data_IF_141845810268
#
_entry.id   IF_141845810268
#
_cell.length_a   1.000
_cell.length_b   1.000
_cell.length_c   1.000
_cell.angle_alpha   90.00
_cell.angle_beta   90.00
_cell.angle_gamma   90.00
#
_symmetry.space_group_name_H-M   'P 1'
#
loop_
_entity.id
_entity.type
_entity.pdbx_description
1 polymer ?
#
# COMPACT_ATOMS: atom_id res chain seq x y z
N UNK A 1 12.80 11.85 -12.79
CA UNK A 1 11.96 11.30 -11.62
C UNK A 1 12.91 9.67 -11.42
N UNK A 2 13.78 10.10 -10.14
CA UNK A 2 14.43 8.90 -9.53
C UNK A 2 13.90 7.64 -9.17
N UNK A 3 14.09 6.86 -9.02
CA UNK A 3 13.16 5.73 -8.49
C UNK A 3 12.99 5.65 -6.97
N UNK A 4 13.82 6.33 -5.85
CA UNK A 4 13.52 6.96 -4.80
C UNK A 4 12.38 7.88 -4.99
N UNK A 5 12.35 8.74 -5.55
CA UNK A 5 11.17 9.70 -5.42
C UNK A 5 10.06 9.28 -5.88
N UNK A 6 9.96 8.50 -7.42
CA UNK A 6 8.81 7.25 -7.57
C UNK A 6 8.02 6.81 -6.53
N UNK A 7 8.79 5.75 -5.82
CA UNK A 7 8.58 5.23 -4.32
C UNK A 7 8.35 6.14 -3.29
N UNK A 8 8.69 7.32 -3.40
CA UNK A 8 8.28 8.13 -2.56
C UNK A 8 6.88 8.78 -2.65
N UNK A 9 6.53 8.71 -3.91
CA UNK A 9 4.98 9.01 -4.49
C UNK A 9 4.36 8.17 -4.62
N UNK A 10 4.21 6.63 -4.86
CA UNK A 10 3.67 5.84 -4.47
C UNK A 10 3.48 5.44 -2.96
N UNK A 11 4.19 5.70 -2.05
CA UNK A 11 3.95 5.82 -0.48
C UNK A 11 2.37 6.49 -0.20
N UNK A 12 2.95 8.25 -0.69
CA UNK A 12 2.01 9.16 -0.28
C UNK A 12 0.84 8.97 -1.04
N UNK A 13 0.69 8.15 -2.19
CA UNK A 13 -0.78 7.56 -2.88
C UNK A 13 -1.36 6.78 -2.06
N UNK A 14 -0.88 5.62 -1.36
CA UNK A 14 -1.22 4.70 -0.36
C UNK A 14 -1.49 5.34 1.07
N UNK A 15 -1.01 6.17 1.56
CA UNK A 15 -1.46 7.47 2.43
C UNK A 15 -2.77 7.43 2.10
N UNK A 16 -3.12 8.13 1.22
CA UNK A 16 -4.21 8.57 0.44
C UNK A 16 -5.13 7.73 0.46
N UNK A 17 -5.31 6.64 -0.21
CA UNK A 17 -6.08 5.45 -0.44
C UNK A 17 -6.50 4.47 1.09
N UNK A 18 -5.62 4.94 2.11
CA UNK A 18 -5.81 4.09 3.42
C UNK A 18 -7.08 5.01 4.35
N UNK A 19 -6.53 6.55 3.60
CA UNK A 19 -7.34 7.52 4.50
C UNK A 19 -9.25 7.12 3.96
N UNK A 20 -9.08 6.82 2.36
CA UNK A 20 -10.13 6.91 1.94
C UNK A 20 -11.16 5.39 2.72
N UNK A 21 -10.03 4.11 2.83
CA UNK A 21 -10.83 3.22 3.41
C UNK A 21 -11.04 3.57 5.09
N UNK A 22 -10.67 3.94 5.61
CA UNK A 22 -11.02 4.25 7.14
C UNK A 22 -12.54 4.70 7.05
N UNK A 23 -13.44 5.05 6.30
CA UNK A 23 -14.63 5.40 5.80
C UNK A 23 -15.61 3.94 5.43
N UNK A 24 -14.56 3.22 5.23
CA UNK A 24 -15.58 2.28 4.56
C UNK A 24 -15.60 0.79 5.67
N UNK A 25 -16.66 0.28 5.54
CA UNK A 25 -17.21 -1.12 6.63
C UNK A 25 -16.51 -2.03 6.22
N UNK A 26 -15.31 -2.94 6.66
CA UNK A 26 -14.59 -3.94 6.04
C UNK A 26 -15.46 -4.90 7.39
N UNK A 27 -15.43 -6.33 6.52
CA UNK A 27 -15.27 -7.77 7.52
C UNK A 27 -14.13 -7.93 7.54
N UNK A 28 -14.19 -9.22 8.42
CA UNK A 28 -12.74 -9.31 9.33
C UNK A 28 -11.98 -10.17 8.09
N UNK A 29 -12.32 -10.48 6.98
CA UNK A 29 -11.02 -10.58 6.29
C UNK A 29 -10.48 -9.61 5.40
N UNK A 30 -11.63 -8.42 5.26
CA UNK A 30 -11.12 -7.54 4.16
C UNK A 30 -9.79 -6.89 5.33
N UNK A 31 -10.26 -6.69 6.57
CA UNK A 31 -9.33 -6.62 7.63
C UNK A 31 -7.96 -6.98 7.77
N UNK A 32 -7.55 -8.19 7.26
CA UNK A 32 -6.71 -9.22 7.47
C UNK A 32 -5.59 -8.74 5.77
N UNK A 33 -6.56 -8.24 5.02
CA UNK A 33 -5.75 -8.11 3.96
C UNK A 33 -5.52 -6.73 4.05
N UNK A 34 -5.98 -5.76 4.62
CA UNK A 34 -5.54 -4.40 4.75
C UNK A 34 -4.67 -4.44 5.95
N UNK A 35 -4.32 -5.17 6.89
CA UNK A 35 -3.24 -5.22 7.60
C UNK A 35 -1.82 -5.87 6.87
N UNK A 36 -2.19 -6.63 6.38
CA UNK A 36 -1.49 -7.20 5.10
C UNK A 36 -0.75 -5.89 3.80
N UNK A 37 -1.55 -5.60 3.72
CA UNK A 37 -1.01 -4.45 3.05
C UNK A 37 -0.25 -3.11 3.55
N UNK A 38 -0.36 -2.71 5.03
CA UNK A 38 -0.36 -2.17 6.02
C UNK A 38 1.61 -2.40 5.97
N UNK A 39 1.72 -3.85 6.22
CA UNK A 39 2.80 -5.01 6.38
C UNK A 39 3.82 -4.39 5.26
N UNK A 40 3.50 -4.53 3.89
CA UNK A 40 3.94 -4.09 2.91
C UNK A 40 4.32 -2.47 2.93
N UNK A 41 3.10 -1.78 3.03
CA UNK A 41 4.42 -0.33 3.29
C UNK A 41 5.39 -0.08 4.17
N UNK A 42 5.50 -0.94 5.36
CA UNK A 42 6.49 -0.40 6.05
C UNK A 42 7.51 -1.29 5.57
N UNK A 43 7.51 -2.49 5.25
CA UNK A 43 8.88 -3.21 4.09
C UNK A 43 9.34 -2.37 3.16
N UNK A 44 8.01 -1.25 2.71
CA UNK A 44 8.45 -0.59 1.40
C UNK A 44 9.64 0.76 1.83
N UNK A 45 9.00 1.17 3.13
CA UNK A 45 9.61 2.07 3.93
C UNK A 45 11.45 1.73 4.32
N UNK A 46 11.35 0.46 5.10
CA UNK A 46 12.68 -0.10 5.57
C UNK A 46 13.76 -0.68 3.96
N UNK A 47 13.15 -1.04 2.83
CA UNK A 47 13.58 -1.68 1.59
C UNK A 47 14.34 -0.16 1.07
N UNK A 48 13.60 1.28 1.26
CA UNK A 48 13.78 2.22 0.51
C UNK A 48 15.05 3.12 1.41
N UNK A 49 14.88 2.92 2.96
CA UNK A 49 15.91 3.37 3.84
C UNK A 49 16.89 3.16 3.27
N UNK A 50 16.90 1.22 3.09
CA UNK A 50 18.36 0.50 2.55
C UNK A 50 18.91 0.75 1.53
N UNK A 51 18.65 1.40 0.40
CA UNK A 51 18.86 1.96 -0.63
C UNK A 51 18.31 0.71 -1.62
N UNK A 52 17.32 -0.24 -1.49
CA UNK A 52 16.74 -1.13 -2.34
C UNK A 52 15.85 -1.25 -2.54
N UNK A 53 15.91 -0.06 -3.79
CA UNK A 53 14.70 0.57 -4.72
C UNK A 53 13.72 -0.63 -5.12
N UNK A 54 14.39 -2.18 -5.62
CA UNK A 54 14.00 -2.85 -6.53
C UNK A 54 12.87 -3.18 -5.36
N UNK A 55 13.15 -4.34 -4.47
CA UNK A 55 12.35 -4.60 -3.20
C UNK A 55 11.66 -3.52 -2.77
N UNK A 56 12.03 -2.23 -2.48
CA UNK A 56 10.71 -1.52 -1.95
C UNK A 56 9.62 -0.80 -2.93
N UNK A 57 9.81 -0.97 -4.61
CA UNK A 57 8.96 -1.08 -5.52
C UNK A 57 7.87 -2.22 -5.49
N UNK A 58 8.72 -3.38 -5.49
CA UNK A 58 7.66 -4.96 -5.17
C UNK A 58 6.56 -4.82 -4.04
N UNK A 59 7.54 -3.84 -2.78
CA UNK A 59 6.41 -4.12 -2.03
C UNK A 59 5.32 -3.13 -1.64
N UNK A 60 5.84 -1.99 -2.53
CA UNK A 60 4.72 -0.80 -2.34
C UNK A 60 3.20 -0.44 -3.65
N UNK A 61 4.04 -1.57 -4.75
CA UNK A 61 2.77 -2.27 -5.77
C UNK A 61 2.01 -3.33 -5.43
N UNK A 62 2.63 -4.41 -4.20
CA UNK A 62 1.60 -5.20 -3.91
C UNK A 62 0.76 -4.71 -2.52
N UNK A 63 1.32 -3.64 -1.69
CA UNK A 63 0.14 -3.24 -1.06
C UNK A 63 -0.80 -2.23 -1.72
N UNK A 64 -0.33 -1.76 -2.58
CA UNK A 64 -1.42 -1.16 -3.82
C UNK A 64 -2.86 -1.89 -4.21
N UNK A 65 -2.27 -3.21 -4.65
CA UNK A 65 -2.58 -4.22 -5.54
C UNK A 65 -3.73 -4.84 -4.03
N UNK A 66 -3.60 -5.10 -2.92
CA UNK A 66 -4.34 -5.44 -2.07
C UNK A 66 -5.56 -4.65 -1.87
N UNK A 67 -5.01 -3.17 -1.76
CA UNK A 67 -6.11 -2.38 -1.38
C UNK A 67 -7.04 -1.75 -2.44
N UNK A 68 -6.62 -1.67 -3.74
CA UNK A 68 -7.30 -1.13 -5.00
C UNK A 68 -8.53 -2.95 -4.78
N UNK A 69 -7.95 -4.00 -4.55
CA UNK A 69 -8.97 -5.29 -5.02
C UNK A 69 -10.28 -4.70 -3.65
N UNK A 70 -9.72 -4.43 -2.47
CA UNK A 70 -10.82 -4.38 -1.54
C UNK A 70 -11.80 -3.30 -1.79
N UNK A 71 -11.40 -2.34 -2.36
CA UNK A 71 -12.02 -0.68 -2.82
C UNK A 71 -12.72 -1.27 -4.15
N UNK A 72 -12.22 -1.73 -5.27
CA UNK A 72 -13.25 -2.58 -6.17
C UNK A 72 -14.25 -3.93 -5.98
N UNK A 73 -14.24 -4.30 -4.39
CA UNK A 73 -15.30 -5.11 -3.85
C UNK A 73 -16.14 -4.10 -3.31
N UNK A 74 -15.93 -3.31 -2.40
CA UNK A 74 -16.87 -1.66 -2.16
C UNK A 74 -17.41 -0.52 -2.66
N UNK A 75 -16.58 -0.91 -4.28
CA UNK A 75 -17.60 0.25 -4.95
C UNK A 75 -19.10 -0.39 -5.39
N UNK A 76 -19.68 -1.89 -5.41
CA UNK A 76 -21.20 -2.41 -5.24
C UNK A 76 -21.75 -2.20 -4.27
#
# INVERSE_FOLDING_TARGET
MSEAERIKKDIAIFEESMVELDSVSLGAYEEKVVDQAKRYYEDTKYYLEKGDYFTAFGCINYAHGLIDGIKKMKEG
#
